data_IF_360822110760
#
_entry.id   IF_360822110760
#
_cell.length_a   1.000
_cell.length_b   1.000
_cell.length_c   1.000
_cell.angle_alpha   90.00
_cell.angle_beta   90.00
_cell.angle_gamma   90.00
#
_symmetry.space_group_name_H-M   'P 1'
#
loop_
_entity.id
_entity.type
_entity.pdbx_description
1 polymer ?
#
# COMPACT_ATOMS: atom_id res chain seq x y z
N UNK A 1 70.67 2.69 13.13
CA UNK A 1 69.78 2.48 12.25
C UNK A 1 68.71 2.13 12.39
N UNK A 2 67.59 2.74 13.30
CA UNK A 2 66.32 2.04 13.77
C UNK A 2 65.65 2.02 12.67
N UNK A 3 64.83 0.96 12.29
CA UNK A 3 64.08 0.79 11.60
C UNK A 3 62.53 0.75 11.94
N UNK A 4 61.83 2.16 11.61
CA UNK A 4 60.33 2.40 12.23
C UNK A 4 59.68 1.59 11.37
N UNK A 5 58.50 0.73 11.52
CA UNK A 5 57.68 0.09 10.97
C UNK A 5 56.38 0.38 11.43
N UNK A 6 56.12 1.28 9.89
CA UNK A 6 54.91 1.89 9.72
C UNK A 6 53.57 0.60 9.63
N UNK A 7 52.72 0.58 11.02
CA UNK A 7 51.71 -0.44 10.86
C UNK A 7 50.56 0.56 10.61
N UNK A 8 50.29 0.71 9.21
CA UNK A 8 48.87 1.40 8.82
C UNK A 8 47.95 0.31 8.97
N UNK A 9 46.77 1.23 10.43
CA UNK A 9 45.62 0.77 10.99
C UNK A 9 44.42 0.80 9.54
N UNK A 10 44.13 -0.07 8.93
CA UNK A 10 43.07 -0.06 8.56
C UNK A 10 41.85 -0.20 9.10
N UNK A 11 40.90 1.08 9.60
CA UNK A 11 39.89 1.40 10.31
C UNK A 11 38.57 0.99 8.94
N UNK A 12 38.10 -0.71 8.99
CA UNK A 12 37.20 -0.70 8.34
C UNK A 12 35.65 -0.08 8.90
N UNK A 13 35.37 0.62 8.08
CA UNK A 13 34.41 1.47 8.66
C UNK A 13 33.18 0.72 8.29
N UNK A 14 32.93 -0.04 8.83
CA UNK A 14 31.44 -1.03 8.03
C UNK A 14 30.41 0.14 9.18
N UNK A 15 30.18 0.67 7.84
CA UNK A 15 28.71 1.36 7.55
C UNK A 15 27.42 0.52 7.84
N UNK A 16 27.44 0.83 9.77
CA UNK A 16 26.00 -0.02 9.69
C UNK A 16 24.74 0.71 8.27
N UNK A 17 24.35 -0.36 7.58
CA UNK A 17 22.75 0.07 7.09
C UNK A 17 21.62 -0.14 7.91
N UNK A 18 21.41 0.95 8.51
CA UNK A 18 19.93 1.06 9.52
C UNK A 18 18.92 0.84 7.77
N UNK A 19 18.64 -0.50 8.30
CA UNK A 19 17.18 -0.59 7.96
C UNK A 19 16.24 0.51 7.98
N UNK A 20 15.75 1.59 6.88
CA UNK A 20 14.71 2.34 7.16
C UNK A 20 13.46 2.03 7.01
N UNK A 21 12.90 1.61 8.38
CA UNK A 21 11.19 1.24 8.23
C UNK A 21 10.59 2.31 8.13
N UNK A 22 9.60 1.74 7.08
CA UNK A 22 8.65 3.02 6.60
C UNK A 22 7.31 2.87 6.64
N UNK A 23 7.00 1.71 6.75
CA UNK A 23 5.94 0.61 7.15
C UNK A 23 5.69 -0.49 7.86
N UNK A 24 4.36 -0.76 8.12
CA UNK A 24 4.24 -2.02 8.86
C UNK A 24 2.88 -2.49 8.56
N UNK A 25 3.12 -4.03 7.61
CA UNK A 25 2.30 -5.04 7.59
C UNK A 25 0.99 -5.07 8.23
N UNK A 26 -0.22 -5.02 8.41
CA UNK A 26 -1.34 -4.78 9.55
C UNK A 26 -2.63 -5.81 9.14
N UNK A 27 -2.35 -6.23 7.88
CA UNK A 27 -3.36 -7.59 7.58
C UNK A 27 -2.87 -7.93 6.43
N UNK A 28 -2.40 -9.41 6.05
CA UNK A 28 -2.74 -10.38 5.04
C UNK A 28 -3.64 -11.60 5.05
N UNK A 29 -4.17 -12.14 3.78
CA UNK A 29 -4.90 -13.33 3.95
C UNK A 29 -4.57 -13.76 2.11
N UNK A 30 -4.43 -15.20 2.07
CA UNK A 30 -4.45 -16.23 1.02
C UNK A 30 -2.62 -16.03 0.68
N UNK A 31 -2.21 -16.50 -0.47
CA UNK A 31 -1.20 -16.06 -1.76
C UNK A 31 -0.45 -14.91 -0.96
N UNK A 32 0.32 -14.30 -0.09
CA UNK A 32 1.04 -13.12 0.25
C UNK A 32 2.83 -13.06 0.09
N UNK A 33 3.12 -12.37 -0.85
CA UNK A 33 4.61 -12.68 -1.14
C UNK A 33 5.13 -11.26 -0.51
N UNK A 34 6.37 -11.04 -0.18
CA UNK A 34 6.81 -10.06 0.70
C UNK A 34 8.69 -10.05 0.32
N UNK A 35 8.65 -8.74 -1.05
CA UNK A 35 10.47 -9.23 -1.66
C UNK A 35 10.80 -7.90 -0.83
N UNK A 36 12.28 -8.40 -0.72
CA UNK A 36 12.99 -7.33 -0.01
C UNK A 36 14.48 -8.21 -0.72
N UNK A 37 15.26 -6.51 -1.34
CA UNK A 37 16.46 -6.79 -2.33
C UNK A 37 16.38 -8.26 -3.17
N UNK A 38 15.76 -8.53 -3.48
CA UNK A 38 15.13 -9.83 -5.00
C UNK A 38 15.11 -10.87 -3.74
N UNK A 39 14.88 -10.56 -2.92
CA UNK A 39 14.46 -12.34 -1.89
C UNK A 39 13.36 -12.16 -1.56
N UNK A 40 12.81 -13.34 -1.20
CA UNK A 40 11.23 -13.70 -0.47
C UNK A 40 12.10 -13.46 0.94
N UNK A 41 11.11 -12.91 1.51
CA UNK A 41 10.91 -12.78 3.16
C UNK A 41 9.83 -13.23 3.71
N UNK A 42 10.20 -14.11 4.95
CA UNK A 42 9.31 -14.87 5.37
C UNK A 42 8.70 -13.76 6.48
N UNK A 43 7.45 -13.24 6.52
CA UNK A 43 6.49 -12.46 7.18
C UNK A 43 5.53 -12.61 7.88
N UNK A 44 5.31 -11.98 9.59
CA UNK A 44 3.99 -12.17 10.21
C UNK A 44 2.93 -10.90 10.04
N UNK A 45 1.90 -11.04 10.47
CA UNK A 45 1.53 -9.50 10.96
C UNK A 45 2.05 -9.10 11.57
N UNK A 46 2.16 -7.72 11.39
CA UNK A 46 3.29 -6.90 12.12
C UNK A 46 4.55 -6.85 11.78
N UNK A 47 4.83 -6.94 10.61
CA UNK A 47 6.08 -6.78 9.64
C UNK A 47 6.39 -5.57 9.84
N UNK A 48 7.85 -5.53 10.23
CA UNK A 48 7.93 -4.13 9.44
C UNK A 48 8.87 -3.94 7.88
N UNK A 49 8.28 -3.31 7.54
CA UNK A 49 8.28 -2.69 5.94
C UNK A 49 9.52 -1.51 5.99
N UNK A 50 10.34 -2.49 4.71
CA UNK A 50 11.58 -0.82 4.20
C UNK A 50 10.95 -0.20 3.44
N UNK A 51 12.01 0.82 2.68
CA UNK A 51 12.27 1.28 1.44
C UNK A 51 12.34 0.36 -0.06
N UNK A 52 11.38 0.18 -0.80
CA UNK A 52 11.62 -0.56 -1.82
C UNK A 52 11.26 -1.82 -1.74
N UNK A 53 10.47 -2.45 -0.84
CA UNK A 53 9.80 -3.87 -0.26
C UNK A 53 8.90 -3.45 -1.59
N UNK A 54 8.19 -5.20 -1.82
CA UNK A 54 7.42 -5.20 -3.01
C UNK A 54 6.71 -6.48 -2.32
N UNK A 55 5.34 -6.14 -2.20
CA UNK A 55 4.04 -7.03 -1.99
C UNK A 55 3.58 -7.14 -3.33
N UNK A 56 3.28 -8.75 -3.16
CA UNK A 56 2.59 -9.32 -4.10
C UNK A 56 1.61 -9.95 -3.34
N UNK A 57 0.57 -9.89 -4.06
CA UNK A 57 -1.24 -10.71 -3.69
C UNK A 57 -1.30 -11.55 -4.57
N UNK A 58 -1.50 -12.57 -4.68
CA UNK A 58 -2.03 -13.96 -5.39
C UNK A 58 -3.84 -13.49 -5.82
N UNK A 59 -4.52 -14.58 -6.08
CA UNK A 59 -5.59 -15.05 -6.44
C UNK A 59 -6.39 -15.01 -5.21
N UNK A 60 -7.90 -14.62 -4.84
CA UNK A 60 -8.31 -14.51 -3.71
C UNK A 60 -7.35 -14.01 -2.53
N UNK A 61 -6.68 -13.27 -2.52
CA UNK A 61 -5.10 -12.67 -2.17
C UNK A 61 -5.79 -11.48 -1.11
N UNK A 62 -5.02 -10.72 -0.30
CA UNK A 62 -5.24 -9.43 0.77
C UNK A 62 -3.72 -9.34 1.41
N UNK A 63 -3.73 -7.93 1.23
CA UNK A 63 -2.53 -7.08 1.97
C UNK A 63 -3.04 -5.58 2.60
N UNK A 64 -2.67 -5.39 3.37
CA UNK A 64 -2.73 -4.30 3.68
C UNK A 64 -1.89 -3.63 4.70
N UNK A 65 -1.03 -2.57 5.08
CA UNK A 65 -0.15 -1.90 5.43
C UNK A 65 -0.21 -0.41 5.56
N UNK A 66 0.27 -0.10 6.62
CA UNK A 66 0.07 1.51 7.47
C UNK A 66 1.95 2.02 7.61
N UNK A 67 1.64 3.00 6.70
CA UNK A 67 3.19 4.28 7.07
C UNK A 67 3.16 4.32 8.69
N UNK A 68 4.24 4.27 8.77
CA UNK A 68 4.71 4.78 10.33
C UNK A 68 4.12 5.77 10.92
N UNK A 69 4.58 6.50 9.96
CA UNK A 69 3.67 8.25 10.64
C UNK A 69 2.08 7.84 10.76
N UNK A 70 1.40 7.00 10.80
CA UNK A 70 -0.11 6.48 10.73
C UNK A 70 -0.89 7.19 9.60
N UNK A 71 -0.23 8.30 8.61
CA UNK A 71 -1.02 8.92 7.97
C UNK A 71 -1.99 8.44 6.63
N UNK A 72 -1.18 6.88 6.72
CA UNK A 72 -1.87 6.64 4.98
C UNK A 72 -1.99 4.43 5.19
N UNK A 73 -3.29 4.65 5.22
CA UNK A 73 -3.50 3.00 5.37
C UNK A 73 -3.82 2.49 3.65
N UNK A 74 -3.17 1.58 3.14
CA UNK A 74 -3.08 0.91 1.97
C UNK A 74 -3.41 -0.27 1.85
N UNK A 75 -4.53 -0.49 1.25
CA UNK A 75 -4.84 -2.31 0.88
C UNK A 75 -4.92 -2.42 -0.26
N UNK A 76 -4.36 -3.77 -0.29
CA UNK A 76 -3.77 -4.61 -1.89
C UNK A 76 -5.03 -5.66 -2.22
N UNK A 77 -5.72 -6.09 -3.57
CA UNK A 77 -6.53 -7.02 -3.57
C UNK A 77 -5.68 -7.44 -4.26
N UNK A 78 -6.08 -8.65 -4.39
CA UNK A 78 -6.38 -9.82 -5.34
C UNK A 78 -5.28 -9.31 -6.36
N UNK A 79 -4.42 -10.08 -6.67
CA UNK A 79 -3.29 -9.90 -7.73
C UNK A 79 -2.81 -8.70 -8.34
N UNK A 80 -2.44 -8.07 -7.13
CA UNK A 80 -1.72 -7.01 -6.94
C UNK A 80 -0.04 -6.77 -6.76
N UNK A 81 0.47 -6.28 -7.07
CA UNK A 81 2.41 -6.12 -7.11
C UNK A 81 2.66 -4.31 -7.10
N UNK A 82 3.24 -4.18 -5.57
CA UNK A 82 3.70 -2.74 -5.24
C UNK A 82 4.59 -2.68 -4.83
N UNK A 83 5.40 -1.69 -5.18
CA UNK A 83 6.67 -1.45 -4.55
C UNK A 83 6.33 -0.25 -3.44
N UNK A 84 6.42 -0.31 -2.35
CA UNK A 84 6.36 0.71 -0.94
C UNK A 84 8.04 1.32 -1.17
N UNK A 85 7.75 3.19 -1.33
CA UNK A 85 8.71 4.03 -1.33
C UNK A 85 8.21 5.27 -0.53
N UNK A 86 9.59 5.45 0.59
CA UNK A 86 9.07 6.63 1.56
C UNK A 86 10.78 6.69 1.85
N UNK A 87 10.64 8.95 2.00
CA UNK A 87 11.59 9.06 2.01
C UNK A 87 11.60 10.72 3.19
N UNK A 88 12.18 10.69 3.90
CA UNK A 88 11.92 12.07 4.85
C UNK A 88 12.51 13.50 3.74
N UNK A 89 11.49 13.98 4.20
CA UNK A 89 11.23 15.45 3.02
C UNK A 89 10.91 16.51 3.89
N UNK A 90 11.60 17.38 4.84
CA UNK A 90 11.25 18.72 4.90
C UNK A 90 10.35 18.53 6.87
N UNK A 91 10.68 17.19 7.28
CA UNK A 91 10.48 17.00 8.28
C UNK A 91 9.26 16.11 8.57
N UNK A 92 8.65 15.62 7.21
CA UNK A 92 7.70 14.91 7.12
C UNK A 92 8.13 13.90 5.98
N UNK A 93 7.21 12.53 5.85
CA UNK A 93 7.45 11.45 5.59
C UNK A 93 6.93 11.90 3.67
N UNK A 94 7.96 11.84 2.72
CA UNK A 94 7.33 11.79 1.47
C UNK A 94 7.10 10.39 1.33
N UNK A 95 5.60 10.12 0.33
CA UNK A 95 5.39 8.48 0.34
C UNK A 95 5.27 8.22 -1.23
N UNK A 96 5.30 7.27 -1.75
CA UNK A 96 5.16 7.14 -2.86
C UNK A 96 4.91 5.16 -2.82
N UNK A 97 3.68 4.99 -3.73
CA UNK A 97 3.17 3.75 -3.89
C UNK A 97 3.14 3.22 -5.34
N UNK A 98 4.21 3.00 -5.76
CA UNK A 98 4.27 2.11 -6.85
C UNK A 98 3.46 0.86 -7.51
N UNK A 99 2.30 1.10 -8.32
CA UNK A 99 1.01 -0.42 -8.96
C UNK A 99 1.76 -0.41 -9.98
N UNK A 100 2.24 -1.36 -10.20
CA UNK A 100 2.57 -2.53 -11.27
C UNK A 100 2.06 -3.14 -11.95
N UNK A 101 0.82 -3.42 -11.65
CA UNK A 101 -0.54 -4.22 -11.61
C UNK A 101 -1.44 -4.64 -10.62
N UNK A 102 -3.16 -4.93 -10.70
CA UNK A 102 -4.21 -4.99 -9.79
C UNK A 102 -4.60 -3.85 -9.04
N UNK A 103 -5.32 -3.68 -7.93
CA UNK A 103 -5.95 -3.03 -7.33
C UNK A 103 -5.71 -2.73 -5.86
N UNK A 104 -5.11 -1.27 -5.82
CA UNK A 104 -4.96 -1.12 -4.92
C UNK A 104 -5.73 0.23 -3.98
N UNK A 105 -6.70 0.15 -2.59
CA UNK A 105 -7.53 1.12 -2.43
C UNK A 105 -6.55 2.17 -1.38
N UNK A 106 -6.35 3.34 -1.70
CA UNK A 106 -5.48 4.39 -0.40
C UNK A 106 -6.40 5.10 -0.06
N UNK A 107 -6.02 5.47 1.65
CA UNK A 107 -6.81 6.61 2.16
C UNK A 107 -5.77 6.80 2.99
N UNK A 108 -5.66 8.42 2.44
CA UNK A 108 -4.42 9.54 2.91
C UNK A 108 -5.19 10.74 3.74
N UNK A 109 -4.43 10.38 5.10
CA UNK A 109 -5.05 12.17 5.76
C UNK A 109 -4.66 12.94 5.38
N UNK A 110 -4.97 14.20 5.44
CA UNK A 110 -5.21 15.85 5.25
C UNK A 110 -3.83 15.90 6.08
N UNK A 111 -2.58 16.72 5.42
CA UNK A 111 -1.50 17.18 6.71
C UNK A 111 -0.37 16.03 6.53
N UNK A 112 -0.26 15.09 5.85
CA UNK A 112 0.35 14.08 6.14
C UNK A 112 1.44 13.75 5.53
N UNK A 113 2.50 15.33 4.91
CA UNK A 113 2.99 15.33 3.59
C UNK A 113 2.71 14.99 2.60
N UNK A 114 3.81 14.92 1.43
CA UNK A 114 3.49 14.61 0.23
C UNK A 114 3.34 12.44 -0.23
N UNK A 115 2.69 12.32 -0.99
CA UNK A 115 1.57 11.23 -1.08
C UNK A 115 1.20 10.90 -2.90
N UNK A 116 2.27 9.77 -3.09
CA UNK A 116 1.46 9.59 -4.81
C UNK A 116 1.81 8.56 -5.12
N UNK A 117 0.82 8.58 -5.66
CA UNK A 117 0.38 6.85 -6.88
C UNK A 117 0.75 6.86 -8.12
N UNK A 118 2.19 6.03 -8.23
CA UNK A 118 2.82 5.50 -9.47
C UNK A 118 2.05 4.28 -10.00
N UNK A 119 1.95 4.81 -11.15
CA UNK A 119 1.39 3.26 -12.20
C UNK A 119 2.38 3.53 -13.57
N UNK A 120 2.03 2.46 -14.65
CA UNK A 120 3.16 2.73 -15.31
C UNK A 120 3.10 3.28 -16.53
N UNK A 121 1.80 4.68 -16.54
CA UNK A 121 1.42 5.57 -17.81
C UNK A 121 0.94 6.89 -16.61
N UNK A 122 1.06 6.51 -15.36
CA UNK A 122 0.39 8.07 -14.09
C UNK A 122 1.03 7.99 -13.54
N UNK A 123 1.28 9.28 -12.63
CA UNK A 123 1.26 9.77 -11.13
C UNK A 123 0.30 10.57 -10.95
N UNK A 124 -0.24 10.16 -9.86
CA UNK A 124 -1.16 10.12 -8.63
C UNK A 124 -0.53 10.98 -7.70
N UNK A 125 -1.37 12.46 -7.51
CA UNK A 125 -0.83 13.09 -6.41
C UNK A 125 -2.21 13.62 -5.57
N UNK A 126 -2.21 13.38 -4.25
CA UNK A 126 -3.09 13.51 -3.17
C UNK A 126 -2.66 14.30 -2.02
N UNK A 127 -3.69 15.03 -1.63
CA UNK A 127 -3.80 15.64 0.51
C UNK A 127 -4.80 15.35 0.69
N UNK A 128 -5.27 14.22 1.78
CA UNK A 128 -6.10 13.84 2.03
C UNK A 128 -7.51 13.23 1.09
N UNK A 129 -7.23 12.20 0.99
CA UNK A 129 -7.97 11.16 -0.12
C UNK A 129 -8.31 10.40 -0.04
N UNK A 130 -9.61 9.74 -0.34
CA UNK A 130 -9.84 7.83 -0.26
C UNK A 130 -10.02 7.65 -1.99
N UNK A 131 -8.99 6.53 -2.67
CA UNK A 131 -9.51 6.94 -3.99
C UNK A 131 -8.51 5.12 -3.88
N UNK A 132 -9.44 4.58 -5.05
CA UNK A 132 -8.55 3.19 -5.74
C UNK A 132 -8.04 3.55 -6.72
N UNK A 133 -6.53 3.01 -6.87
CA UNK A 133 -6.18 2.75 -8.09
C UNK A 133 -6.01 1.08 -8.72
N UNK A 134 -6.60 1.18 -9.67
CA UNK A 134 -6.52 -0.40 -10.63
C UNK A 134 -5.61 -0.29 -11.99
N UNK A 135 -4.39 -1.11 -11.78
CA UNK A 135 -3.65 -1.31 -13.19
C UNK A 135 -4.24 -2.83 -13.83
N UNK A 136 -4.89 -2.76 -15.14
CA UNK A 136 -5.34 -4.07 -15.38
C UNK A 136 -4.48 -4.79 -16.29
N UNK A 137 -4.96 -5.87 -16.98
CA UNK A 137 -4.48 -6.86 -17.36
C UNK A 137 -4.00 -6.28 -19.28
N UNK A 138 -4.76 -5.23 -19.24
CA UNK A 138 -4.33 -4.86 -20.42
C UNK A 138 -3.51 -3.35 -20.80
N UNK A 139 -3.39 -2.90 -19.08
CA UNK A 139 -2.15 -1.79 -18.63
C UNK A 139 -2.89 -0.38 -18.49
N UNK A 140 -4.46 -0.65 -18.79
CA UNK A 140 -5.17 0.69 -18.48
C UNK A 140 -5.03 1.17 -16.56
N UNK A 141 -4.48 2.62 -16.57
CA UNK A 141 -4.25 2.78 -15.51
C UNK A 141 -5.52 3.21 -15.12
N UNK A 142 -6.19 3.12 -13.95
CA UNK A 142 -7.80 3.65 -13.58
C UNK A 142 -7.82 4.00 -11.81
N UNK A 143 -8.13 5.56 -12.11
CA UNK A 143 -8.50 5.89 -10.70
C UNK A 143 -9.80 6.44 -10.62
N UNK A 144 -10.25 5.74 -9.35
CA UNK A 144 -11.56 6.06 -8.79
C UNK A 144 -11.48 6.84 -7.50
N UNK A 145 -12.11 8.08 -7.54
CA UNK A 145 -11.85 9.07 -6.61
C UNK A 145 -13.55 8.89 -5.46
N UNK A 146 -13.39 8.27 -4.45
CA UNK A 146 -14.41 8.14 -3.33
C UNK A 146 -14.42 9.30 -2.25
N UNK A 147 -12.96 10.03 -2.23
CA UNK A 147 -13.28 11.16 -1.26
C UNK A 147 -12.09 11.87 -1.79
N UNK A 148 -12.43 13.25 -1.62
CA UNK A 148 -11.15 14.38 -1.73
C UNK A 148 -11.12 14.88 -3.11
N UNK A 149 -9.69 15.00 -3.61
CA UNK A 149 -9.28 15.51 -5.36
C UNK A 149 -8.20 14.63 -5.26
N UNK A 150 -7.53 13.85 -6.60
CA UNK A 150 -6.53 13.52 -7.33
C UNK A 150 -5.88 14.05 -8.22
N UNK A 151 -4.94 14.55 -8.25
CA UNK A 151 -4.44 15.50 -9.20
C UNK A 151 -3.22 13.87 -9.96
N UNK A 152 -3.72 14.22 -11.29
CA UNK A 152 -2.71 13.37 -11.88
C UNK A 152 -1.92 13.92 -13.17
N UNK A 153 -0.92 13.43 -13.45
CA UNK A 153 0.07 13.53 -14.41
C UNK A 153 0.40 12.35 -15.39
N UNK A 154 0.01 12.31 -16.36
CA UNK A 154 0.29 11.55 -17.49
C UNK A 154 1.63 11.60 -17.84
N UNK A 155 2.80 10.33 -17.84
CA UNK A 155 4.44 10.44 -18.09
C UNK A 155 4.72 11.02 -19.28
N UNK A 156 3.93 10.43 -20.10
CA UNK A 156 4.73 10.62 -21.64
C UNK A 156 4.05 12.03 -22.18
N UNK A 157 3.28 12.44 -21.73
CA UNK A 157 2.65 13.75 -22.56
C UNK A 157 2.59 14.93 -21.20
N UNK A 158 3.07 14.41 -19.88
CA UNK A 158 2.93 15.99 -19.01
C UNK A 158 1.51 16.47 -19.18
N UNK A 159 0.45 15.67 -19.69
CA UNK A 159 -0.81 16.34 -19.34
C UNK A 159 -1.31 16.13 -17.38
N UNK A 160 -2.46 17.38 -17.15
CA UNK A 160 -2.28 17.45 -16.12
C UNK A 160 -4.38 17.14 -15.82
N UNK A 161 -4.80 16.35 -15.28
CA UNK A 161 -6.43 16.25 -14.75
C UNK A 161 -6.46 15.86 -13.42
N UNK A 162 -7.53 16.96 -13.27
CA UNK A 162 -8.21 17.00 -11.63
C UNK A 162 -9.01 15.90 -11.72
N UNK A 163 -8.93 15.10 -11.10
CA UNK A 163 -10.40 13.92 -10.74
C UNK A 163 -10.73 14.16 -9.22
N UNK A 164 -12.20 14.66 -8.96
CA UNK A 164 -12.41 15.02 -7.84
C UNK A 164 -13.67 13.42 -7.94
N UNK A 165 -14.12 13.71 -6.25
CA UNK A 165 -14.51 12.63 -5.69
C UNK A 165 -15.66 12.22 -6.32
N UNK A 166 -16.21 11.31 -7.19
CA UNK A 166 -17.75 10.89 -7.66
C UNK A 166 -17.04 10.77 -9.51
N UNK A 167 -16.01 10.98 -9.11
CA UNK A 167 -15.34 10.55 -10.86
C UNK A 167 -14.57 9.34 -10.58
N UNK A 168 -13.74 9.18 -12.27
CA UNK A 168 -13.13 7.85 -12.92
C UNK A 168 -12.56 8.85 -13.60
N UNK A 169 -11.18 8.56 -14.10
CA UNK A 169 -10.27 8.78 -14.83
C UNK A 169 -9.16 7.72 -14.90
N UNK A 170 -9.46 7.61 -16.52
CA UNK A 170 -8.51 5.99 -17.05
C UNK A 170 -7.62 6.90 -18.30
N UNK A 171 -6.66 6.23 -17.84
CA UNK A 171 -5.44 6.52 -18.78
C UNK A 171 -4.99 4.86 -19.36
N UNK A 172 -5.35 5.18 -20.74
CA UNK A 172 -4.77 4.22 -21.99
C UNK A 172 -3.25 3.78 -21.93
N UNK A 173 -2.43 2.65 -22.42
CA UNK A 173 -1.24 2.51 -22.87
C UNK A 173 -0.63 3.29 -23.60
N UNK A 174 -1.44 3.88 -24.24
CA UNK A 174 -1.25 4.77 -25.81
C UNK A 174 -1.15 6.32 -25.34
N UNK A 175 -1.28 6.48 -23.42
CA UNK A 175 -1.51 7.87 -23.11
C UNK A 175 -2.64 8.69 -23.25
N UNK A 176 -3.54 8.14 -24.00
CA UNK A 176 -5.16 8.92 -24.03
C UNK A 176 -5.64 8.48 -22.41
N UNK A 177 -5.96 10.14 -22.38
CA UNK A 177 -7.18 10.10 -20.70
C UNK A 177 -8.56 10.46 -21.35
N UNK A 178 -9.26 9.41 -20.48
CA UNK A 178 -10.76 9.31 -20.35
C UNK A 178 -10.96 10.22 -19.16
N UNK A 179 -11.93 11.12 -18.76
CA UNK A 179 -12.51 11.52 -17.04
C UNK A 179 -13.79 11.62 -17.31
N UNK A 180 -14.69 10.67 -16.57
CA UNK A 180 -16.28 10.88 -16.35
C UNK A 180 -16.50 10.08 -15.01
N UNK A 181 -17.85 10.56 -14.82
CA UNK A 181 -18.86 10.14 -13.40
C UNK A 181 -18.49 8.67 -13.48
N UNK A 182 -18.30 8.54 -12.36
CA UNK A 182 -18.06 7.02 -11.50
C UNK A 182 -19.19 6.59 -12.17
N UNK A 183 -19.39 5.03 -12.53
CA UNK A 183 -20.12 3.97 -12.86
C UNK A 183 -20.46 3.20 -11.57
N UNK A 184 -21.65 2.74 -11.46
CA UNK A 184 -22.18 1.53 -10.91
C UNK A 184 -21.10 0.30 -10.45
N UNK A 185 -20.46 -0.50 -11.86
CA UNK A 185 -19.51 -0.87 -11.74
C UNK A 185 -18.14 -0.47 -11.25
N UNK A 186 -17.86 0.78 -10.72
CA UNK A 186 -16.67 1.04 -10.69
C UNK A 186 -16.94 1.18 -9.13
N UNK A 187 -17.69 1.69 -8.82
CA UNK A 187 -18.47 1.80 -6.97
C UNK A 187 -17.98 0.33 -6.25
N UNK A 188 -18.81 -0.81 -7.39
CA UNK A 188 -19.04 -1.96 -7.10
C UNK A 188 -17.48 -2.73 -6.91
N UNK A 189 -16.78 -2.47 -8.00
CA UNK A 189 -15.48 -3.21 -8.08
C UNK A 189 -14.71 -2.69 -6.24
N UNK A 190 -14.94 -1.32 -5.69
CA UNK A 190 -14.26 -0.93 -4.68
C UNK A 190 -14.97 -1.47 -3.40
N UNK A 191 -16.55 -2.22 -3.51
CA UNK A 191 -17.39 -2.49 -2.87
C UNK A 191 -16.93 -4.08 -2.33
N UNK A 192 -17.00 -4.46 -3.49
CA UNK A 192 -16.46 -5.96 -3.75
C UNK A 192 -15.36 -6.30 -2.88
N UNK A 193 -14.33 -5.49 -3.62
CA UNK A 193 -12.89 -5.33 -3.03
C UNK A 193 -12.76 -5.62 -1.35
N UNK A 194 -13.26 -4.82 -0.79
CA UNK A 194 -13.67 -3.99 0.50
C UNK A 194 -14.48 -5.76 1.14
N UNK A 195 -15.45 -5.88 0.32
CA UNK A 195 -16.22 -7.04 1.10
C UNK A 195 -15.44 -8.44 1.12
N UNK A 196 -14.45 -8.88 -0.13
CA UNK A 196 -13.48 -10.03 0.16
C UNK A 196 -12.92 -9.58 1.15
N UNK A 197 -11.89 -8.81 1.75
CA UNK A 197 -11.10 -7.86 2.65
C UNK A 197 -11.59 -8.10 4.09
N UNK A 198 -12.76 -8.15 4.24
CA UNK A 198 -13.40 -7.96 5.25
C UNK A 198 -14.17 -9.25 6.02
N UNK A 199 -14.90 -9.87 5.23
CA UNK A 199 -15.16 -11.86 5.35
C UNK A 199 -14.30 -12.51 6.00
N UNK A 200 -12.83 -12.14 5.56
CA UNK A 200 -11.63 -12.57 6.63
C UNK A 200 -11.63 -12.16 8.13
N UNK A 201 -11.63 -11.12 8.52
CA UNK A 201 -11.48 -11.08 9.75
C UNK A 201 -12.86 -11.08 10.57
N UNK A 202 -14.07 -11.76 9.86
CA UNK A 202 -14.68 -12.40 10.71
C UNK A 202 -14.16 -14.24 10.80
N UNK A 203 -13.78 -15.23 10.25
CA UNK A 203 -12.78 -16.55 10.46
C UNK A 203 -12.12 -16.04 11.12
N UNK A 204 -11.20 -15.55 12.20
CA UNK A 204 -10.71 -14.92 13.13
C UNK A 204 -11.10 -15.24 14.26
N UNK A 205 -12.46 -15.17 14.33
CA UNK A 205 -13.56 -14.78 15.66
C UNK A 205 -13.98 -16.34 16.22
N UNK A 206 -13.26 -16.76 17.20
CA UNK A 206 -13.93 -17.78 18.16
C UNK A 206 -14.52 -17.20 19.23
N UNK A 207 -16.35 -17.80 18.89
CA UNK A 207 -17.30 -17.16 19.93
C UNK A 207 -17.30 -18.50 20.92
N UNK A 208 -16.74 -18.74 21.77
CA UNK A 208 -17.28 -19.33 23.08
C UNK A 208 -18.24 -19.22 24.25
N UNK A 209 -19.38 -20.10 24.27
CA UNK A 209 -20.32 -20.03 24.71
C UNK A 209 -19.99 -20.31 26.31
N UNK A 210 -20.00 -19.84 27.23
CA UNK A 210 -19.68 -20.12 28.64
C UNK A 210 -20.62 -19.52 29.78
N UNK A 211 -20.57 -20.88 30.93
CA UNK A 211 -21.87 -20.25 31.81
C UNK A 211 -21.06 -19.83 32.70
N UNK A 212 -22.09 -18.06 33.48
CA UNK A 212 -21.70 -17.60 34.35
C UNK A 212 -21.69 -18.38 35.90
N UNK A 213 -21.59 -17.71 36.73
CA UNK A 213 -21.77 -18.32 38.09
C UNK A 213 -23.50 -18.78 38.31
N UNK A 214 -24.36 -17.95 37.61
CA UNK A 214 -25.35 -17.83 37.74
C UNK A 214 -26.08 -18.48 36.84
N UNK A 215 -25.47 -19.81 36.00
CA UNK A 215 -26.07 -20.49 34.53
C UNK A 215 -26.38 -19.70 33.62
N UNK A 216 -26.07 -18.90 33.29
CA UNK A 216 -26.52 -17.85 32.22
C UNK A 216 -25.48 -17.94 31.10
N UNK A 217 -25.93 -18.14 29.62
CA UNK A 217 -25.03 -18.27 28.75
C UNK A 217 -24.64 -16.45 28.66
N UNK A 218 -23.06 -16.53 28.56
CA UNK A 218 -22.18 -15.53 28.73
C UNK A 218 -21.24 -16.04 26.68
N UNK A 219 -21.14 -14.90 25.90
CA UNK A 219 -20.15 -15.44 24.96
C UNK A 219 -18.67 -14.76 24.90
N UNK A 220 -17.71 -15.34 25.19
CA UNK A 220 -16.26 -15.22 24.96
C UNK A 220 -16.12 -14.92 23.99
N UNK A 221 -15.61 -13.70 23.07
CA UNK A 221 -15.35 -13.65 21.64
C UNK A 221 -13.69 -13.42 21.94
N UNK A 222 -13.30 -14.63 21.21
CA UNK A 222 -11.29 -14.45 20.88
C UNK A 222 -11.37 -13.93 19.19
N UNK A 223 -10.49 -13.13 19.39
CA UNK A 223 -10.53 -12.57 17.30
C UNK A 223 -8.72 -12.78 17.64
N UNK A 224 -8.35 -14.50 16.76
CA UNK A 224 -6.69 -13.95 16.46
C UNK A 224 -6.66 -13.85 15.17
#
# INVERSE_FOLDING_TARGET
>A
MKKISTMCLILCLTGFLVADTVAMLSASKGDVKLERDSKNINFKKGELLENKDIIRTGPESFAAYKYVDASSLIKLFSNSVVTIHAEQAEGKLSKRVKVSQGSVLSTVKSGSGAFTVQTPTTVASVKGTEFMTRVDDVGNSIFIVTEGEVELRVLATDERLMVSQGNTAIIDPDNNSNLRESTEDDINAIESAELESSQNSQKNRLIIPVLDEAGNIKHIEITF
#
